data_IF_251378279965
#
_entry.id   IF_251378279965
#
_cell.length_a   1.000
_cell.length_b   1.000
_cell.length_c   1.000
_cell.angle_alpha   90.00
_cell.angle_beta   90.00
_cell.angle_gamma   90.00
#
_symmetry.space_group_name_H-M   'P 1'
#
loop_
_entity.id
_entity.type
_entity.pdbx_description
1 polymer ?
#
# COMPACT_ATOMS: atom_id res chain seq x y z
N UNK A 1 29.02 -0.25 6.18
CA UNK A 1 29.31 0.40 4.90
C UNK A 1 28.94 1.79 4.20
N UNK A 2 29.66 2.93 3.56
CA UNK A 2 29.30 3.78 3.47
C UNK A 2 28.56 4.23 2.10
N UNK A 3 27.49 5.00 2.33
CA UNK A 3 26.58 5.59 0.99
C UNK A 3 26.89 7.19 0.78
N UNK A 4 27.79 7.62 0.00
CA UNK A 4 27.63 9.46 -0.12
C UNK A 4 26.89 9.65 -1.41
N UNK A 5 25.90 10.84 -0.95
CA UNK A 5 25.16 11.36 -1.86
C UNK A 5 25.00 12.53 -1.70
N UNK A 6 24.13 13.63 -2.97
CA UNK A 6 24.16 14.95 -2.83
C UNK A 6 22.86 14.97 -1.77
N UNK A 7 22.67 16.07 -1.98
CA UNK A 7 21.55 17.01 -1.27
C UNK A 7 20.38 17.03 -1.90
N UNK A 8 19.92 16.51 -2.84
CA UNK A 8 19.17 16.61 -3.88
C UNK A 8 17.69 15.73 -3.17
N UNK A 9 16.68 16.00 -3.35
CA UNK A 9 15.03 15.82 -2.53
C UNK A 9 14.91 14.41 -2.77
N UNK A 10 15.33 13.53 -3.30
CA UNK A 10 15.09 11.87 -3.85
C UNK A 10 15.95 11.41 -2.65
N UNK A 11 17.17 11.83 -2.24
CA UNK A 11 18.23 11.61 -1.49
C UNK A 11 18.38 11.90 -0.04
N UNK A 12 16.94 12.92 0.23
CA UNK A 12 16.84 13.37 1.78
C UNK A 12 15.61 12.93 2.20
N UNK A 13 14.91 11.50 1.80
CA UNK A 13 13.79 11.08 2.19
C UNK A 13 14.51 10.35 3.29
N UNK A 14 13.15 10.14 4.13
CA UNK A 14 13.20 9.45 5.74
C UNK A 14 13.25 7.96 5.08
N UNK A 15 13.18 7.59 3.79
CA UNK A 15 12.46 5.84 3.61
C UNK A 15 14.35 5.61 3.35
N UNK A 16 14.89 6.31 2.63
CA UNK A 16 16.32 5.90 2.15
C UNK A 16 17.25 6.00 3.63
N UNK A 17 16.91 6.50 4.49
CA UNK A 17 17.44 6.57 5.86
C UNK A 17 17.62 5.03 6.65
N UNK A 18 15.94 5.09 6.70
CA UNK A 18 15.49 4.15 7.35
C UNK A 18 16.20 2.64 6.47
N UNK A 19 15.89 2.31 5.29
CA UNK A 19 16.49 1.40 4.83
C UNK A 19 18.08 0.92 4.74
N UNK A 20 19.07 2.43 4.52
CA UNK A 20 20.29 2.31 4.84
C UNK A 20 20.50 1.70 6.33
N UNK A 21 19.63 2.63 7.38
CA UNK A 21 19.84 2.34 9.11
C UNK A 21 19.96 0.73 8.94
N UNK A 22 18.70 -0.16 8.41
CA UNK A 22 18.19 -1.49 8.53
C UNK A 22 19.73 -2.52 7.76
N UNK A 23 20.29 -1.86 6.70
CA UNK A 23 21.40 -2.64 6.07
C UNK A 23 22.48 -2.48 6.75
N UNK A 24 22.81 -1.57 7.37
CA UNK A 24 24.10 -1.22 8.75
C UNK A 24 25.19 -0.12 7.10
N UNK A 25 24.57 0.63 6.72
CA UNK A 25 24.94 1.44 5.69
C UNK A 25 25.38 3.31 6.17
N UNK A 26 26.23 3.43 6.56
CA UNK A 26 25.91 4.75 6.74
C UNK A 26 25.61 5.75 5.78
N UNK A 27 24.71 6.60 5.32
CA UNK A 27 24.60 7.54 4.66
C UNK A 27 25.35 9.09 5.23
N UNK A 28 25.77 9.65 4.00
CA UNK A 28 26.58 10.51 4.33
C UNK A 28 26.38 11.88 3.02
N UNK A 29 25.60 12.96 3.26
CA UNK A 29 25.27 13.78 2.17
C UNK A 29 26.34 14.44 2.30
N UNK A 30 26.93 15.24 1.19
CA UNK A 30 27.55 16.32 0.74
C UNK A 30 27.39 17.41 1.28
N UNK A 31 28.56 18.32 2.18
CA UNK A 31 28.39 19.73 2.59
C UNK A 31 28.08 20.49 1.08
N UNK A 32 26.93 21.17 1.92
CA UNK A 32 26.94 23.17 1.12
C UNK A 32 28.42 23.53 0.86
N UNK A 33 27.88 23.69 -0.87
CA UNK A 33 28.98 24.29 -1.16
C UNK A 33 30.92 23.29 -1.10
N UNK A 34 31.01 21.98 -1.35
CA UNK A 34 31.70 20.95 -1.45
C UNK A 34 31.70 20.53 -2.88
N UNK A 35 31.86 21.22 -3.79
CA UNK A 35 31.70 20.86 -5.09
C UNK A 35 33.14 19.30 -5.56
N UNK A 36 33.82 19.63 -4.68
CA UNK A 36 35.24 18.58 -5.20
C UNK A 36 34.68 17.32 -4.83
N UNK A 37 33.73 16.76 -3.62
CA UNK A 37 32.88 15.57 -3.63
C UNK A 37 32.45 14.62 -4.87
N UNK A 38 31.98 15.57 -5.90
CA UNK A 38 30.77 15.51 -6.91
C UNK A 38 31.13 15.12 -7.75
N UNK A 39 32.80 15.41 -8.37
CA UNK A 39 33.43 15.84 -9.58
C UNK A 39 33.54 13.97 -10.77
N UNK A 40 33.62 13.34 -9.99
CA UNK A 40 32.90 11.45 -10.41
C UNK A 40 32.22 11.26 -11.11
N UNK A 41 30.87 11.55 -10.13
CA UNK A 41 29.85 11.44 -10.63
C UNK A 41 28.75 12.34 -11.79
N UNK A 42 29.41 13.69 -11.84
CA UNK A 42 29.34 14.84 -13.28
C UNK A 42 30.21 14.61 -13.99
N UNK A 43 31.03 13.74 -13.87
CA UNK A 43 32.46 13.59 -15.39
C UNK A 43 31.45 12.30 -15.87
N UNK A 44 30.89 11.43 -14.91
CA UNK A 44 30.12 10.26 -15.77
C UNK A 44 28.63 10.61 -16.10
N UNK A 45 28.12 11.96 -15.73
CA UNK A 45 27.08 12.20 -16.15
C UNK A 45 27.17 12.95 -17.50
N UNK A 46 28.54 13.46 -17.89
CA UNK A 46 28.93 14.22 -19.05
C UNK A 46 29.46 13.35 -20.15
N UNK A 47 30.35 12.50 -19.81
CA UNK A 47 29.97 11.28 -20.58
C UNK A 47 28.68 10.67 -21.03
N UNK A 48 27.87 10.20 -20.15
CA UNK A 48 26.78 10.11 -20.79
C UNK A 48 26.16 10.79 -21.53
N UNK A 49 25.61 12.35 -21.40
CA UNK A 49 25.60 13.34 -22.32
C UNK A 49 26.20 13.37 -23.53
N UNK A 50 27.05 13.29 -23.57
CA UNK A 50 27.88 13.50 -24.51
C UNK A 50 27.90 12.00 -25.59
N UNK A 51 28.22 10.87 -25.16
CA UNK A 51 28.26 9.57 -26.08
C UNK A 51 26.71 8.88 -25.97
N UNK A 52 26.08 8.92 -25.12
CA UNK A 52 24.25 7.94 -24.93
C UNK A 52 23.55 9.14 -25.62
N UNK A 53 23.40 10.33 -25.75
CA UNK A 53 22.41 10.89 -26.05
C UNK A 53 21.97 11.37 -27.71
N UNK A 54 23.20 11.41 -28.21
CA UNK A 54 23.57 11.24 -29.42
C UNK A 54 22.90 9.89 -30.47
N UNK A 55 23.29 9.00 -29.69
CA UNK A 55 22.77 7.92 -29.94
C UNK A 55 21.04 7.53 -30.09
N UNK A 56 20.24 8.30 -29.43
CA UNK A 56 18.74 8.10 -29.08
C UNK A 56 18.23 8.60 -30.38
N UNK A 57 17.43 7.79 -31.01
CA UNK A 57 16.50 7.78 -32.22
C UNK A 57 15.23 8.36 -31.68
N UNK A 58 13.89 8.70 -32.68
CA UNK A 58 13.04 8.98 -32.54
C UNK A 58 12.22 7.47 -31.51
N UNK A 59 12.60 6.25 -32.34
CA UNK A 59 11.91 4.93 -31.63
C UNK A 59 12.34 4.91 -30.34
N UNK A 60 13.47 5.48 -29.98
CA UNK A 60 13.83 5.42 -28.38
C UNK A 60 12.89 6.12 -27.57
N UNK A 61 12.78 7.62 -28.11
CA UNK A 61 11.96 8.77 -27.79
C UNK A 61 10.38 8.13 -27.22
N UNK A 62 9.98 7.47 -27.30
CA UNK A 62 8.73 7.26 -27.84
C UNK A 62 8.03 6.69 -26.36
N UNK A 63 8.57 5.92 -25.46
CA UNK A 63 8.78 5.42 -23.63
C UNK A 63 9.90 5.56 -23.10
N UNK A 64 9.54 5.53 -21.78
CA UNK A 64 10.74 5.70 -20.55
C UNK A 64 11.46 4.25 -20.65
N UNK A 65 10.70 2.60 -21.43
CA UNK A 65 11.63 1.68 -21.34
C UNK A 65 12.01 1.23 -22.48
N UNK A 66 12.26 2.12 -23.72
CA UNK A 66 13.08 2.06 -24.43
C UNK A 66 14.10 3.05 -24.21
N UNK A 67 13.88 3.75 -23.38
CA UNK A 67 15.27 4.80 -23.34
C UNK A 67 16.20 4.19 -22.42
N UNK A 68 15.53 3.29 -21.31
CA UNK A 68 16.06 2.34 -20.50
C UNK A 68 16.85 1.70 -21.35
N UNK A 69 16.42 0.85 -21.80
CA UNK A 69 16.82 -0.48 -22.43
C UNK A 69 17.63 -0.17 -23.38
N UNK A 70 18.11 1.04 -24.29
CA UNK A 70 18.97 1.72 -25.04
C UNK A 70 20.31 2.30 -23.64
N UNK A 71 19.81 2.58 -22.73
CA UNK A 71 20.96 3.22 -21.77
C UNK A 71 21.25 1.95 -21.38
N UNK A 72 20.90 0.59 -21.05
CA UNK A 72 21.76 -0.42 -20.28
C UNK A 72 22.60 -0.93 -21.48
N UNK A 73 21.90 -1.09 -22.81
CA UNK A 73 22.89 -1.71 -23.69
C UNK A 73 23.87 -0.88 -23.96
N UNK A 74 24.05 0.63 -24.12
CA UNK A 74 25.43 1.51 -24.33
C UNK A 74 26.12 1.28 -22.62
N UNK A 75 25.76 1.13 -21.86
CA UNK A 75 26.48 0.74 -20.84
C UNK A 75 27.48 -0.61 -20.33
N UNK A 76 26.68 -1.54 -21.18
CA UNK A 76 27.00 -2.48 -21.40
C UNK A 76 27.98 -2.61 -22.47
N UNK A 77 27.55 -2.62 -23.60
CA UNK A 77 28.24 -2.52 -24.34
C UNK A 77 29.80 -1.63 -24.78
N UNK A 78 29.58 -0.14 -24.42
CA UNK A 78 30.34 0.50 -24.61
C UNK A 78 31.06 1.02 -23.85
N UNK A 79 30.33 1.62 -22.83
CA UNK A 79 30.55 2.33 -21.97
C UNK A 79 31.79 1.51 -20.44
N UNK A 80 31.10 0.20 -19.90
CA UNK A 80 31.98 -0.89 -19.30
C UNK A 80 33.26 -0.88 -20.28
N UNK A 81 33.34 -1.32 -21.91
CA UNK A 81 34.09 -1.92 -22.20
C UNK A 81 35.22 -1.14 -23.18
N UNK A 82 34.87 0.30 -22.96
CA UNK A 82 35.66 1.50 -22.98
C UNK A 82 36.86 1.37 -22.89
N UNK A 83 38.44 1.58 -22.55
CA UNK A 83 39.45 2.15 -21.37
C UNK A 83 38.97 3.86 -20.93
N UNK A 84 38.88 4.39 -19.97
CA UNK A 84 38.56 4.96 -19.49
C UNK A 84 40.34 5.58 -19.23
N UNK A 85 40.26 6.98 -19.68
CA UNK A 85 41.17 7.76 -19.28
C UNK A 85 42.18 7.78 -18.31
N UNK A 86 41.12 8.05 -17.11
CA UNK A 86 41.14 8.33 -15.90
C UNK A 86 42.11 6.79 -14.86
N UNK A 87 41.41 5.81 -15.58
CA UNK A 87 41.99 4.34 -15.27
C UNK A 87 42.86 3.83 -16.24
N UNK A 88 43.00 4.47 -17.54
CA UNK A 88 44.25 3.42 -17.97
C UNK A 88 43.66 2.04 -18.65
N UNK A 89 42.60 1.71 -18.33
CA UNK A 89 41.60 0.44 -18.41
C UNK A 89 40.73 0.71 -18.49
N UNK A 90 39.53 -0.39 -18.94
CA UNK A 90 38.17 -0.36 -19.13
C UNK A 90 37.47 -0.45 -17.58
N UNK A 91 36.42 0.38 -17.37
CA UNK A 91 35.79 0.20 -16.00
C UNK A 91 35.11 -1.50 -15.57
N UNK A 92 34.98 -1.93 -16.67
CA UNK A 92 34.75 -3.57 -16.10
C UNK A 92 35.78 -4.53 -15.35
N UNK A 93 37.18 -4.50 -16.30
CA UNK A 93 38.47 -4.94 -15.67
C UNK A 93 38.98 -4.64 -14.20
N UNK A 94 38.96 -2.98 -14.46
CA UNK A 94 39.00 -2.82 -12.97
C UNK A 94 38.10 -3.01 -11.93
N UNK A 95 36.94 -2.94 -12.11
CA UNK A 95 36.32 -3.51 -11.42
C UNK A 95 36.03 -5.22 -10.58
N UNK A 96 36.44 -6.05 -12.01
CA UNK A 96 36.73 -7.37 -11.85
C UNK A 96 37.79 -7.79 -11.08
N UNK A 97 38.79 -6.88 -10.92
CA UNK A 97 39.61 -7.25 -10.11
C UNK A 97 39.38 -6.66 -8.49
N UNK A 98 38.56 -5.92 -8.48
CA UNK A 98 38.74 -5.36 -7.41
C UNK A 98 37.07 -5.81 -6.33
N UNK A 99 36.01 -6.92 -7.18
CA UNK A 99 35.04 -7.39 -6.77
C UNK A 99 35.26 -8.39 -5.79
N UNK A 100 36.09 -9.16 -5.08
CA UNK A 100 36.27 -9.89 -4.68
C UNK A 100 35.88 -9.28 -2.78
N UNK A 101 36.15 -7.71 -2.90
CA UNK A 101 35.89 -7.02 -2.22
C UNK A 101 34.34 -6.72 -1.54
N UNK A 102 33.34 -7.12 -2.65
CA UNK A 102 31.78 -7.04 -2.19
C UNK A 102 31.52 -7.86 -1.34
N UNK A 103 30.29 -6.81 -0.52
CA UNK A 103 29.68 -7.68 0.51
C UNK A 103 28.33 -7.77 0.23
N UNK A 104 27.40 -9.10 0.35
CA UNK A 104 26.35 -9.08 -0.07
C UNK A 104 25.65 -9.40 1.14
N UNK A 105 24.58 -9.39 1.27
CA UNK A 105 23.51 -9.10 2.24
C UNK A 105 23.49 -10.99 2.63
N UNK A 106 23.38 -11.22 4.58
CA UNK A 106 23.17 -12.00 4.57
C UNK A 106 22.29 -13.24 3.99
N UNK A 107 22.44 -14.74 3.94
CA UNK A 107 21.55 -15.26 3.28
C UNK A 107 20.26 -15.44 3.94
N UNK A 108 19.56 -15.00 4.89
CA UNK A 108 18.46 -14.73 5.97
C UNK A 108 17.86 -13.12 5.88
N UNK A 109 18.44 -12.33 4.94
CA UNK A 109 17.91 -10.73 4.68
C UNK A 109 16.54 -11.25 3.83
N UNK A 110 15.71 -10.75 3.91
CA UNK A 110 14.59 -10.67 2.89
C UNK A 110 14.91 -8.96 2.43
N UNK A 111 15.11 -9.00 1.32
CA UNK A 111 15.73 -7.41 0.51
C UNK A 111 14.30 -7.04 0.17
N UNK A 112 13.49 -7.51 -0.12
CA UNK A 112 11.93 -7.15 -0.63
C UNK A 112 11.55 -6.50 0.53
N UNK A 113 11.49 -7.35 1.70
CA UNK A 113 10.99 -6.72 3.02
C UNK A 113 11.48 -5.42 3.49
N UNK A 114 12.89 -5.40 3.08
CA UNK A 114 13.76 -4.48 3.80
C UNK A 114 13.40 -2.88 3.02
N UNK A 115 13.15 -2.83 1.96
CA UNK A 115 12.49 -2.17 1.11
C UNK A 115 11.11 -1.46 1.01
N UNK A 116 10.20 -2.30 1.73
CA UNK A 116 8.99 -1.54 2.07
C UNK A 116 8.72 -0.48 2.35
N UNK A 117 8.16 0.12 2.14
CA UNK A 117 7.62 1.93 2.61
C UNK A 117 6.90 1.37 4.18
N UNK A 118 6.89 1.84 4.80
CA UNK A 118 6.05 2.18 6.31
C UNK A 118 5.09 3.64 6.51
N UNK A 119 4.01 2.90 6.89
CA UNK A 119 3.03 3.98 7.48
C UNK A 119 2.28 3.21 8.34
N UNK A 120 2.48 4.59 9.58
CA UNK A 120 1.57 4.01 10.89
C UNK A 120 -0.42 4.62 10.50
N UNK A 121 -0.74 3.50 11.04
CA UNK A 121 -1.77 4.35 10.28
C UNK A 121 -3.24 3.23 12.07
N UNK A 122 -4.18 4.13 11.95
CA UNK A 122 -4.84 3.51 13.14
C UNK A 122 -6.07 2.55 12.71
N UNK A 123 -6.61 1.69 13.17
CA UNK A 123 -7.54 0.51 12.43
C UNK A 123 -9.00 0.89 12.96
N UNK A 124 -9.79 1.23 12.06
CA UNK A 124 -11.22 1.64 12.39
C UNK A 124 -11.89 0.72 12.61
N UNK A 125 -13.15 0.80 13.18
CA UNK A 125 -14.29 0.29 14.24
C UNK A 125 -14.93 -0.42 13.04
N UNK A 126 -14.59 -0.74 11.64
CA UNK A 126 -15.31 -1.58 10.51
C UNK A 126 -14.13 -2.56 10.51
N UNK A 127 -13.23 -2.83 11.25
CA UNK A 127 -12.22 -3.33 10.91
C UNK A 127 -11.51 -3.02 9.64
N UNK A 128 -11.44 -1.93 8.94
CA UNK A 128 -10.32 -0.97 7.96
C UNK A 128 -9.53 -0.41 8.47
N UNK A 129 -8.58 -0.41 7.37
CA UNK A 129 -7.70 0.51 7.71
C UNK A 129 -7.69 1.26 6.11
N UNK A 130 -7.05 3.00 5.85
CA UNK A 130 -6.97 3.16 4.53
C UNK A 130 -5.59 3.82 4.28
N UNK A 131 -5.16 3.57 3.29
CA UNK A 131 -3.76 3.54 2.63
C UNK A 131 -3.96 4.11 1.09
N UNK A 132 -3.41 5.24 0.81
CA UNK A 132 -3.10 6.13 0.01
C UNK A 132 -5.00 6.13 -1.18
N UNK A 133 -5.93 6.28 -0.60
CA UNK A 133 -7.44 6.32 -0.50
C UNK A 133 -8.01 4.60 -0.99
N UNK A 134 -6.87 3.51 -0.53
CA UNK A 134 -7.15 2.34 -0.80
C UNK A 134 -7.89 1.95 0.47
N UNK A 135 -8.86 1.29 0.82
CA UNK A 135 -9.17 0.44 2.57
C UNK A 135 -8.63 -1.39 2.11
N UNK A 136 -8.26 -1.64 3.55
CA UNK A 136 -7.56 -2.96 3.18
C UNK A 136 -8.46 -3.76 4.95
N UNK A 137 -8.75 -5.04 4.34
CA UNK A 137 -9.10 -5.41 5.86
C UNK A 137 -8.26 -5.87 6.80
N UNK A 138 -8.38 -5.70 8.17
CA UNK A 138 -7.38 -6.18 9.14
C UNK A 138 -8.33 -7.07 10.22
N UNK A 139 -7.55 -7.68 10.92
CA UNK A 139 -8.13 -8.47 12.17
C UNK A 139 -8.94 -7.59 12.76
N UNK A 140 -10.20 -8.29 13.28
CA UNK A 140 -10.80 -7.75 14.80
C UNK A 140 -10.28 -7.15 15.83
N UNK A 141 -9.12 -8.41 16.30
CA UNK A 141 -7.99 -8.03 17.29
C UNK A 141 -7.29 -6.61 17.38
N UNK A 142 -7.19 -6.22 16.34
CA UNK A 142 -6.46 -4.87 16.37
C UNK A 142 -7.59 -3.62 15.90
N UNK A 143 -8.56 -3.76 16.24
CA UNK A 143 -9.85 -2.67 16.30
C UNK A 143 -9.00 -1.47 17.16
N UNK A 144 -8.76 -0.55 16.95
CA UNK A 144 -8.67 0.65 17.80
C UNK A 144 -7.40 1.22 17.89
N UNK A 145 -6.29 -0.21 17.79
CA UNK A 145 -4.57 0.04 17.80
C UNK A 145 -4.29 0.54 16.54
N UNK A 146 -2.87 1.12 17.02
CA UNK A 146 -2.47 1.75 15.11
C UNK A 146 -1.17 0.63 15.23
N UNK A 147 -1.21 0.41 13.76
CA UNK A 147 -0.70 -0.85 13.45
C UNK A 147 0.02 0.19 12.04
N UNK A 148 1.32 -0.64 11.90
CA UNK A 148 2.39 -0.29 11.02
C UNK A 148 2.50 -0.95 9.81
N UNK A 149 1.44 0.02 8.38
CA UNK A 149 1.55 -1.27 7.11
C UNK A 149 3.04 -0.81 6.52
N UNK A 150 3.47 -1.84 5.86
CA UNK A 150 4.71 -2.43 5.02
C UNK A 150 4.12 -2.69 4.02
N UNK A 151 4.65 -1.58 2.93
CA UNK A 151 3.73 -1.59 1.42
C UNK A 151 4.96 -1.30 0.50
N UNK A 152 4.85 -1.81 -0.86
CA UNK A 152 5.70 -1.34 -2.32
C UNK A 152 4.70 0.33 -2.94
N UNK A 153 5.16 0.86 -3.01
CA UNK A 153 4.56 1.89 -3.40
C UNK A 153 4.18 1.86 -5.10
N UNK A 154 5.23 0.88 -5.74
CA UNK A 154 4.59 0.49 -7.20
C UNK A 154 4.00 -0.29 -7.29
N UNK A 155 3.58 -1.21 -6.16
CA UNK A 155 2.40 -2.78 -6.03
C UNK A 155 1.22 -2.05 -5.53
N UNK A 156 0.71 -0.50 -5.27
CA UNK A 156 -0.47 -0.21 -4.99
C UNK A 156 -2.08 -1.15 -5.27
N UNK A 157 -2.83 -1.49 -4.39
CA UNK A 157 -4.02 -2.24 -4.53
C UNK A 157 -3.60 -3.75 -4.17
N UNK A 158 -2.20 -4.97 -4.41
CA UNK A 158 -1.75 -5.40 -4.08
C UNK A 158 -1.68 -5.82 -2.25
N UNK A 159 -1.33 -6.77 -1.73
CA UNK A 159 -1.73 -7.34 -0.81
C UNK A 159 -0.63 -6.52 0.33
N UNK A 160 -1.14 -5.67 1.32
CA UNK A 160 -0.22 -5.42 2.25
C UNK A 160 0.50 -6.13 3.67
N UNK A 161 1.92 -5.92 3.88
CA UNK A 161 1.87 -6.46 5.28
C UNK A 161 1.94 -5.56 6.41
N UNK A 162 0.72 -6.01 7.76
CA UNK A 162 0.80 -5.24 8.74
C UNK A 162 1.26 -5.93 9.98
N UNK A 163 2.00 -5.19 10.49
CA UNK A 163 2.61 -5.14 11.63
C UNK A 163 2.49 -4.07 13.43
N UNK A 164 2.31 -5.03 14.05
CA UNK A 164 1.83 -4.48 15.24
C UNK A 164 3.15 -4.62 16.55
N UNK A 165 3.19 -3.41 17.20
CA UNK A 165 4.40 -3.28 18.20
C UNK A 165 5.67 -3.70 17.68
N UNK A 166 6.05 -3.42 16.16
CA UNK A 166 7.26 -4.32 15.50
C UNK A 166 7.20 -5.48 14.93
N UNK A 167 6.01 -6.20 15.32
CA UNK A 167 6.02 -7.75 14.89
C UNK A 167 4.75 -7.50 13.57
N UNK A 168 5.51 -8.62 12.86
CA UNK A 168 4.27 -9.07 11.97
C UNK A 168 3.03 -9.73 12.22
N UNK A 169 2.14 -9.29 11.86
CA UNK A 169 0.86 -9.92 12.28
C UNK A 169 -0.12 -10.47 10.85
N UNK A 170 -0.29 -10.15 9.93
CA UNK A 170 -1.00 -10.58 9.08
C UNK A 170 -0.74 -9.83 7.42
N UNK A 171 -0.86 -10.21 6.46
CA UNK A 171 -1.28 -9.74 5.11
C UNK A 171 -2.57 -9.50 5.03
N UNK A 172 -2.95 -7.90 4.84
CA UNK A 172 -4.01 -7.39 4.62
C UNK A 172 -4.58 -7.37 2.87
N UNK A 173 -5.60 -7.31 2.41
CA UNK A 173 -5.91 -7.76 1.17
C UNK A 173 -6.75 -6.16 1.09
N UNK A 174 -7.29 -5.86 0.07
CA UNK A 174 -8.12 -4.85 -0.22
C UNK A 174 -9.90 -5.18 0.20
N UNK A 175 -10.03 -4.59 0.77
CA UNK A 175 -11.64 -4.50 0.78
C UNK A 175 -12.08 -4.50 -0.57
N UNK A 176 -13.12 -5.50 -0.79
CA UNK A 176 -14.03 -5.72 -1.24
C UNK A 176 -15.29 -5.14 -0.98
N UNK A 177 -15.82 -3.85 -1.25
CA UNK A 177 -16.71 -2.69 -1.28
C UNK A 177 -17.83 -3.29 -1.99
N UNK A 178 -17.86 -4.14 -3.12
CA UNK A 178 -19.32 -4.90 -3.52
C UNK A 178 -19.76 -5.85 -3.00
N UNK A 179 -18.32 -6.81 -2.42
CA UNK A 179 -19.49 -7.93 -1.29
C UNK A 179 -20.04 -7.51 0.01
N UNK A 180 -19.38 -6.23 0.50
CA UNK A 180 -19.61 -5.41 1.56
C UNK A 180 -21.16 -4.54 1.39
N UNK A 181 -21.31 -4.60 0.44
CA UNK A 181 -22.95 -4.00 -0.01
C UNK A 181 -24.13 -5.26 0.04
N UNK A 182 -23.50 -6.29 0.39
CA UNK A 182 -24.26 -7.51 0.62
C UNK A 182 -24.44 -8.01 1.90
N UNK A 183 -23.44 -7.72 2.43
CA UNK A 183 -23.37 -8.28 3.91
C UNK A 183 -24.66 -7.55 4.63
N UNK A 184 -25.64 -8.26 4.88
CA UNK A 184 -26.60 -7.39 6.21
C UNK A 184 -25.86 -7.14 7.44
N UNK A 185 -25.56 -5.68 7.79
CA UNK A 185 -25.17 -5.52 9.20
C UNK A 185 -26.13 -6.12 10.01
N UNK A 186 -25.80 -7.08 10.52
CA UNK A 186 -26.63 -7.21 12.15
C UNK A 186 -26.92 -6.10 13.36
N UNK A 187 -28.42 -5.44 13.14
CA UNK A 187 -28.07 -4.52 14.28
C UNK A 187 -28.34 -5.41 15.44
N UNK A 188 -27.60 -5.37 16.80
CA UNK A 188 -28.36 -5.73 18.07
C UNK A 188 -28.99 -4.66 18.18
N UNK A 189 -30.75 -4.59 17.49
CA UNK A 189 -31.84 -4.25 17.95
C UNK A 189 -32.47 -5.07 18.64
N UNK A 190 -32.16 -5.29 20.06
CA UNK A 190 -33.18 -5.67 21.24
C UNK A 190 -33.11 -4.93 22.11
N UNK A 191 -34.44 -3.68 22.28
CA UNK A 191 -34.53 -3.47 23.80
C UNK A 191 -34.69 -5.03 24.97
N UNK A 192 -33.95 -4.28 26.06
CA UNK A 192 -34.14 -5.03 27.07
C UNK A 192 -35.36 -4.62 27.37
N UNK A 193 -36.01 -5.61 27.42
CA UNK A 193 -37.48 -5.76 28.03
C UNK A 193 -37.08 -6.50 29.24
N UNK A 194 -37.13 -5.71 30.23
CA UNK A 194 -37.05 -6.27 31.95
C UNK A 194 -38.32 -7.33 31.79
N UNK A 195 -38.38 -8.17 32.28
CA UNK A 195 -39.53 -9.02 33.05
C UNK A 195 -38.89 -9.71 34.25
N UNK A 196 -39.19 -9.43 34.97
CA UNK A 196 -39.20 -9.98 36.75
C UNK A 196 -40.47 -10.03 37.15
N UNK A 197 -40.67 -10.98 37.90
CA UNK A 197 -42.14 -11.31 38.02
C UNK A 197 -42.51 -11.02 39.62
N UNK A 198 -42.82 -9.98 39.67
CA UNK A 198 -43.04 -10.46 41.29
C UNK A 198 -44.45 -9.10 41.36
N UNK A 199 -45.32 -8.71 41.14
CA UNK A 199 -46.95 -8.65 41.75
C UNK A 199 -47.92 -9.41 41.36
N UNK A 200 -48.89 -10.32 42.08
CA UNK A 200 -49.66 -10.58 42.19
C UNK A 200 -50.19 -9.73 43.25
N UNK A 201 -51.59 -10.01 42.98
CA UNK A 201 -52.93 -9.64 43.58
C UNK A 201 -53.81 -8.29 43.65
N UNK A 202 -54.65 -8.45 43.17
CA UNK A 202 -56.26 -8.12 43.48
C UNK A 202 -56.30 -6.91 43.19
N UNK A 203 -57.68 -6.39 42.36
CA UNK A 203 -58.59 -6.26 43.35
C UNK A 203 -60.19 -6.16 41.98
N UNK A 204 -61.32 -6.20 41.91
CA UNK A 204 -62.65 -6.13 41.15
C UNK A 204 -62.95 -5.55 40.12
N UNK A 205 -63.80 -6.20 39.71
CA UNK A 205 -65.04 -6.04 38.64
C UNK A 205 -65.43 -4.76 38.45
N UNK A 206 -65.93 -4.33 37.25
CA UNK A 206 -67.15 -3.81 36.64
C UNK A 206 -66.76 -3.76 35.44
N UNK A 207 -67.36 -3.95 34.14
CA UNK A 207 -68.45 -4.14 33.92
C UNK A 207 -68.84 -3.90 32.09
N UNK A 208 -69.64 -5.43 31.72
CA UNK A 208 -69.66 -5.03 30.20
C UNK A 208 -70.52 -4.06 29.89
N UNK A 209 -70.71 -3.24 28.33
CA UNK A 209 -71.62 -3.16 27.65
C UNK A 209 -70.92 -2.96 26.14
N UNK A 210 -71.72 -3.90 25.18
CA UNK A 210 -73.45 -4.05 24.59
C UNK A 210 -73.15 -4.28 23.09
N UNK A 211 -73.33 -5.36 22.88
CA UNK A 211 -74.09 -5.96 21.02
C UNK A 211 -72.95 -6.21 20.03
N UNK A 212 -73.01 -7.28 19.08
CA UNK A 212 -72.10 -7.49 18.41
C UNK A 212 -72.58 -7.01 16.72
N UNK A 213 -71.72 -6.64 15.82
CA UNK A 213 -72.07 -6.43 14.48
C UNK A 213 -71.71 -7.73 13.90
N UNK A 214 -72.94 -8.07 13.11
CA UNK A 214 -73.33 -8.99 12.43
C UNK A 214 -72.86 -9.18 10.98
N UNK A 215 -72.24 -10.63 10.56
CA UNK A 215 -71.62 -10.75 9.35
C UNK A 215 -72.45 -10.93 8.40
N UNK A 216 -73.87 -10.75 8.38
CA UNK A 216 -74.84 -11.05 7.12
C UNK A 216 -75.05 -10.51 6.30
N UNK A 217 -74.26 -10.51 5.31
CA UNK A 217 -74.16 -10.05 3.87
C UNK A 217 -73.36 -10.69 3.08
N UNK A 218 -73.75 -12.25 3.08
CA UNK A 218 -73.28 -12.95 2.25
C UNK A 218 -74.03 -12.47 0.78
N UNK A 219 -72.76 -12.91 -0.24
CA UNK A 219 -73.37 -13.11 -1.53
C UNK A 219 -74.77 -12.97 -2.17
N UNK A 220 -74.28 -12.43 -3.07
CA UNK A 220 -75.06 -12.97 -4.57
C UNK A 220 -75.33 -12.09 -5.39
N UNK A 221 -74.79 -12.72 -6.94
CA UNK A 221 -75.72 -12.70 -8.62
C UNK A 221 -74.82 -11.21 -8.80
N UNK A 222 -74.46 -11.46 -10.31
CA UNK A 222 -74.13 -11.93 -11.34
C UNK A 222 -74.97 -10.57 -12.30
N UNK A 223 -74.32 -10.55 -13.46
CA UNK A 223 -75.25 -10.73 -15.04
C UNK A 223 -75.63 -8.61 -15.25
N UNK A 224 -74.82 -8.59 -16.19
CA UNK A 224 -75.66 -7.91 -17.62
C UNK A 224 -75.16 -6.33 -18.09
N UNK A 225 -74.54 -6.35 -19.27
CA UNK A 225 -74.88 -6.05 -20.46
C UNK A 225 -75.27 -4.91 -20.53
N UNK A 226 -74.59 -4.10 -21.62
CA UNK A 226 -75.10 -3.00 -22.86
C UNK A 226 -74.80 -1.99 -22.77
N UNK A 227 -74.14 -1.25 -24.07
CA UNK A 227 -74.58 -0.38 -25.21
C UNK A 227 -74.98 1.06 -24.51
N UNK A 228 -74.42 2.12 -25.14
CA UNK A 228 -74.40 3.37 -25.82
C UNK A 228 -72.75 3.35 -26.31
#
# INVERSE_FOLDING_TARGET
>A
MRLFVDNGSAFRSQHLSLVCAKLGITLIHARPYHAAAKGKIERWFRTVRLQFLPMLSEKHMLNLKAINRALWTYIETEYHRSPHRSLCETPLDRWARVGEKVRYPEPGDDLDDLFLFESKRKVQKDRTVSLNGMAYEIDASLVGETVTLRYNPSEQGKEIKVCHNGRFVQKAKLVDTYANCFVKRDRPSKTIEALDPEKAVDHKRESRPKQPVNFSRISEAEKGDGYV
#
